data_IF_878990180060
#
_entry.id   IF_878990180060
#
_cell.length_a   1.000
_cell.length_b   1.000
_cell.length_c   1.000
_cell.angle_alpha   90.00
_cell.angle_beta   90.00
_cell.angle_gamma   90.00
#
_symmetry.space_group_name_H-M   'P 1'
#
loop_
_entity.id
_entity.type
_entity.pdbx_description
1 polymer ?
#
# COMPACT_ATOMS: atom_id res chain seq x y z
N UNK A 1 13.91 -28.43 -51.64
CA UNK A 1 13.33 -29.38 -51.01
C UNK A 1 14.57 -29.83 -49.97
N UNK A 2 14.43 -29.18 -49.22
CA UNK A 2 15.10 -29.65 -47.94
C UNK A 2 14.61 -29.63 -46.94
N UNK A 3 13.67 -30.89 -46.46
CA UNK A 3 13.18 -31.42 -45.49
C UNK A 3 13.87 -31.43 -44.01
N UNK A 4 13.33 -30.23 -43.33
CA UNK A 4 14.02 -30.31 -41.56
C UNK A 4 13.10 -31.60 -40.49
N UNK A 5 13.90 -32.02 -39.77
CA UNK A 5 13.70 -33.04 -39.08
C UNK A 5 12.68 -32.62 -37.93
N UNK A 6 11.81 -33.33 -37.85
CA UNK A 6 10.53 -33.02 -36.08
C UNK A 6 11.55 -33.46 -35.31
N UNK A 7 11.58 -32.48 -34.14
CA UNK A 7 12.06 -33.24 -33.15
C UNK A 7 11.01 -32.84 -32.09
N UNK A 8 10.29 -33.79 -31.66
CA UNK A 8 8.63 -33.80 -30.70
C UNK A 8 9.79 -34.66 -29.64
N UNK A 9 9.86 -33.68 -28.53
CA UNK A 9 10.28 -34.27 -27.34
C UNK A 9 9.72 -33.65 -26.05
N UNK A 10 8.10 -33.54 -25.78
CA UNK A 10 7.28 -32.83 -24.81
C UNK A 10 7.77 -33.48 -23.64
N UNK A 11 8.90 -33.78 -23.05
CA UNK A 11 9.05 -33.92 -21.62
C UNK A 11 7.79 -32.65 -20.00
N UNK A 12 6.94 -33.92 -20.31
CA UNK A 12 5.62 -33.66 -19.26
C UNK A 12 6.32 -34.15 -18.29
N UNK A 13 6.94 -33.26 -17.05
CA UNK A 13 7.29 -33.73 -15.66
C UNK A 13 6.25 -33.32 -15.20
N UNK A 14 5.34 -34.41 -14.92
CA UNK A 14 4.54 -34.56 -13.88
C UNK A 14 4.80 -34.66 -13.00
N UNK A 15 4.71 -33.51 -11.64
CA UNK A 15 4.59 -33.11 -10.39
C UNK A 15 3.68 -33.89 -9.72
N UNK A 16 3.84 -35.70 -9.73
CA UNK A 16 3.09 -35.95 -8.11
C UNK A 16 3.23 -36.07 -6.70
N UNK A 17 3.68 -34.60 -6.47
CA UNK A 17 3.51 -33.86 -5.09
C UNK A 17 2.34 -34.22 -4.33
N UNK A 18 2.41 -35.43 -3.51
CA UNK A 18 1.19 -35.63 -2.58
C UNK A 18 1.64 -34.60 -1.94
N UNK A 19 0.43 -32.95 -2.24
CA UNK A 19 0.83 -32.21 -0.78
C UNK A 19 0.77 -32.95 0.84
N UNK A 20 1.12 -32.95 1.14
CA UNK A 20 1.07 -33.76 3.12
C UNK A 20 0.58 -32.37 3.39
N UNK A 21 -0.65 -32.08 3.54
CA UNK A 21 -1.75 -31.22 4.39
C UNK A 21 -0.62 -30.31 5.93
N UNK A 22 0.15 -29.71 6.08
CA UNK A 22 0.36 -29.13 7.10
C UNK A 22 -0.64 -28.90 8.40
N UNK A 23 -0.24 -30.24 9.21
CA UNK A 23 -0.55 -30.35 10.59
C UNK A 23 -1.13 -28.74 11.26
N UNK A 24 -1.93 -28.61 11.43
CA UNK A 24 -2.46 -27.38 12.28
C UNK A 24 -1.32 -27.13 13.70
N UNK A 25 -0.23 -28.29 14.01
CA UNK A 25 0.25 -28.26 14.95
C UNK A 25 1.76 -27.61 14.75
N UNK A 26 1.92 -26.73 13.49
CA UNK A 26 3.10 -27.04 12.50
C UNK A 26 2.93 -25.27 12.48
N UNK A 27 2.09 -24.69 12.25
CA UNK A 27 1.35 -23.30 12.35
C UNK A 27 2.05 -22.71 13.10
N UNK A 28 2.84 -21.57 12.66
CA UNK A 28 3.80 -20.50 13.79
C UNK A 28 1.99 -19.58 15.00
N UNK A 29 2.53 -19.24 15.63
CA UNK A 29 2.11 -17.97 16.70
C UNK A 29 0.99 -17.33 16.07
N UNK A 30 -0.39 -17.24 16.23
CA UNK A 30 -1.41 -15.91 15.38
C UNK A 30 -1.22 -16.85 14.09
N UNK A 31 -0.93 -17.88 13.39
CA UNK A 31 -1.36 -17.98 12.15
C UNK A 31 -2.65 -18.82 12.35
N UNK A 32 -3.28 -18.79 11.10
CA UNK A 32 -4.74 -19.40 11.13
C UNK A 32 -4.80 -19.76 9.86
N UNK A 33 -4.53 -21.02 8.88
CA UNK A 33 -5.01 -21.77 7.78
C UNK A 33 -5.88 -22.04 7.51
N UNK A 34 -6.54 -21.09 6.35
CA UNK A 34 -7.91 -21.05 5.87
C UNK A 34 -7.96 -22.01 4.33
N UNK A 35 -8.53 -23.19 4.33
CA UNK A 35 -8.37 -24.14 3.15
C UNK A 35 -9.24 -23.80 1.95
N UNK A 36 -9.00 -23.05 1.28
CA UNK A 36 -10.08 -21.96 -0.06
C UNK A 36 -11.15 -23.34 -0.31
N UNK A 37 -10.54 -24.92 -0.27
CA UNK A 37 -11.63 -25.50 -0.39
C UNK A 37 -12.64 -25.70 0.03
N UNK A 38 -12.53 -25.74 1.50
CA UNK A 38 -13.62 -25.62 2.42
C UNK A 38 -14.87 -24.39 1.69
N UNK A 39 -14.22 -23.05 1.32
CA UNK A 39 -15.40 -22.37 1.36
C UNK A 39 -15.65 -22.21 -0.67
N UNK A 40 -15.34 -23.33 -1.42
CA UNK A 40 -15.77 -23.20 -2.78
C UNK A 40 -16.88 -23.86 -3.01
N UNK A 41 -17.61 -24.74 -1.97
CA UNK A 41 -18.81 -24.80 -1.90
C UNK A 41 -20.03 -24.82 -0.88
N UNK A 42 -20.56 -23.89 -0.87
CA UNK A 42 -20.83 -23.26 0.67
C UNK A 42 -22.51 -24.03 1.12
N UNK A 43 -23.03 -24.45 0.24
CA UNK A 43 -24.31 -25.25 0.28
C UNK A 43 -25.87 -24.30 0.09
N UNK A 44 -26.81 -25.02 0.11
CA UNK A 44 -27.89 -24.28 0.11
C UNK A 44 -28.57 -23.56 1.06
N UNK A 45 -27.80 -23.48 2.61
CA UNK A 45 -28.14 -22.37 3.27
C UNK A 45 -27.14 -21.58 4.29
N UNK A 46 -26.14 -21.52 3.36
CA UNK A 46 -25.16 -20.01 3.48
C UNK A 46 -25.86 -19.13 3.59
N UNK A 47 -24.67 -18.05 4.13
CA UNK A 47 -25.03 -16.95 4.28
C UNK A 47 -23.77 -16.17 3.64
N UNK A 48 -24.16 -15.92 2.61
CA UNK A 48 -23.16 -14.91 1.39
C UNK A 48 -23.36 -13.17 2.13
N UNK A 49 -21.93 -13.56 1.55
CA UNK A 49 -21.29 -11.71 1.78
C UNK A 49 -21.86 -11.18 0.99
N UNK A 50 -22.50 -10.19 1.27
CA UNK A 50 -23.19 -8.85 0.57
C UNK A 50 -22.42 -7.94 0.38
N UNK A 51 -21.71 -7.37 1.41
CA UNK A 51 -20.88 -5.97 1.47
C UNK A 51 -19.22 -6.74 1.43
N UNK A 52 -18.40 -6.31 0.98
CA UNK A 52 -16.97 -6.58 1.10
C UNK A 52 -16.11 -5.52 1.94
N UNK A 53 -17.06 -4.34 2.46
CA UNK A 53 -16.56 -3.19 3.14
C UNK A 53 -16.92 -3.76 4.67
N UNK A 54 -18.15 -4.14 4.89
CA UNK A 54 -18.60 -4.59 6.27
C UNK A 54 -18.83 -5.75 6.39
N UNK A 55 -18.98 -6.89 5.81
CA UNK A 55 -18.68 -8.29 6.04
C UNK A 55 -17.65 -8.77 5.84
N UNK A 56 -16.56 -8.51 6.34
CA UNK A 56 -14.74 -9.15 6.19
C UNK A 56 -14.72 -11.05 6.24
N UNK A 57 -14.19 -11.48 5.79
CA UNK A 57 -13.79 -12.97 5.47
C UNK A 57 -12.92 -13.51 6.73
N UNK A 58 -13.92 -14.26 8.27
CA UNK A 58 -12.85 -14.49 9.11
C UNK A 58 -13.70 -15.94 9.37
N UNK A 59 -13.30 -16.59 8.52
CA UNK A 59 -14.55 -17.60 8.64
C UNK A 59 -14.36 -19.05 10.03
N UNK A 60 -12.87 -18.64 10.49
CA UNK A 60 -12.76 -19.15 12.05
C UNK A 60 -13.12 -18.24 13.31
N UNK A 61 -13.48 -17.04 12.59
CA UNK A 61 -13.66 -16.24 14.07
C UNK A 61 -12.13 -16.14 15.16
N UNK A 62 -11.45 -16.09 14.47
CA UNK A 62 -10.55 -15.55 15.08
C UNK A 62 -10.11 -14.23 15.56
N UNK A 63 -10.18 -14.13 16.60
CA UNK A 63 -9.61 -12.76 17.31
C UNK A 63 -8.75 -12.30 16.46
N UNK A 64 -8.74 -10.89 15.96
CA UNK A 64 -7.47 -10.14 15.26
C UNK A 64 -6.42 -9.41 16.63
N UNK A 65 -5.47 -9.23 16.31
CA UNK A 65 -4.39 -9.33 15.39
C UNK A 65 -3.98 -10.80 14.68
N UNK A 66 -4.19 -11.29 13.68
CA UNK A 66 -3.62 -12.58 13.55
C UNK A 66 -3.19 -13.26 12.04
N UNK A 67 -2.55 -13.62 11.37
CA UNK A 67 -2.05 -14.07 10.24
C UNK A 67 -2.92 -15.20 9.78
N UNK A 68 -3.58 -14.74 8.84
CA UNK A 68 -4.79 -15.53 8.07
C UNK A 68 -4.01 -16.35 6.81
N UNK A 69 -3.86 -17.10 6.62
CA UNK A 69 -3.24 -18.20 5.33
C UNK A 69 -4.07 -18.81 4.35
N UNK A 70 -3.60 -18.84 3.53
CA UNK A 70 -4.44 -19.33 2.25
C UNK A 70 -3.56 -20.21 1.14
N UNK A 71 -2.18 -19.59 1.04
CA UNK A 71 -1.37 -20.67 0.44
C UNK A 71 0.05 -20.56 1.78
N UNK A 72 0.64 -21.91 1.34
CA UNK A 72 1.92 -22.34 2.33
C UNK A 72 2.94 -21.22 1.63
N UNK A 73 2.71 -20.94 0.68
CA UNK A 73 4.12 -20.14 0.41
C UNK A 73 4.05 -19.34 1.44
N UNK A 74 2.56 -18.53 2.29
CA UNK A 74 3.35 -17.30 2.74
C UNK A 74 4.10 -17.59 3.94
N UNK A 75 3.77 -18.96 4.82
CA UNK A 75 4.85 -19.62 5.68
C UNK A 75 6.19 -19.17 5.24
N UNK A 76 6.53 -18.81 4.01
CA UNK A 76 8.06 -18.36 3.85
C UNK A 76 8.35 -16.80 4.13
N UNK A 77 6.93 -16.06 4.10
CA UNK A 77 7.00 -14.76 4.28
C UNK A 77 7.11 -14.56 6.31
N UNK A 78 6.38 -15.04 6.57
CA UNK A 78 6.34 -15.20 7.93
C UNK A 78 7.89 -15.36 8.64
N UNK A 79 8.10 -16.61 7.88
CA UNK A 79 9.06 -17.55 8.75
C UNK A 79 8.77 -17.88 10.35
N UNK A 80 10.12 -18.45 11.02
CA UNK A 80 10.10 -19.41 12.03
C UNK A 80 9.52 -18.54 13.59
N UNK A 81 9.67 -17.84 13.97
CA UNK A 81 9.08 -17.30 14.87
C UNK A 81 8.13 -15.57 14.70
N UNK A 82 7.47 -15.58 13.69
CA UNK A 82 6.38 -14.29 13.44
C UNK A 82 5.95 -13.58 14.10
N UNK A 83 5.67 -12.24 14.44
CA UNK A 83 4.83 -11.72 15.39
C UNK A 83 4.31 -10.71 14.64
N UNK A 84 3.01 -10.48 15.54
CA UNK A 84 2.18 -9.18 14.93
C UNK A 84 1.48 -8.74 15.77
N UNK A 85 1.92 -7.25 16.29
CA UNK A 85 1.49 -6.79 17.60
C UNK A 85 1.02 -5.26 16.97
N UNK A 86 0.22 -4.34 18.21
CA UNK A 86 -0.01 -3.39 17.88
C UNK A 86 1.04 -2.19 18.94
N UNK A 87 1.21 -0.90 18.46
CA UNK A 87 2.58 -0.52 18.46
C UNK A 87 1.78 0.74 19.14
N UNK A 88 1.37 1.60 18.67
CA UNK A 88 0.45 2.49 18.65
C UNK A 88 -1.14 2.79 18.68
N UNK A 89 -2.13 3.23 19.41
CA UNK A 89 -3.47 3.77 19.30
C UNK A 89 -3.88 4.78 20.00
N UNK A 90 -4.58 5.44 19.53
CA UNK A 90 -5.15 6.28 19.68
C UNK A 90 -7.41 6.44 19.51
N UNK A 91 -7.59 6.37 20.11
CA UNK A 91 -9.32 5.73 19.56
C UNK A 91 -10.16 7.19 19.17
N UNK A 92 -9.43 8.28 19.72
CA UNK A 92 -10.09 9.37 18.93
C UNK A 92 -9.40 10.00 17.61
N UNK A 93 -8.38 9.83 17.59
CA UNK A 93 -7.83 10.66 16.38
C UNK A 93 -7.15 9.45 15.11
N UNK A 94 -7.22 9.28 13.93
CA UNK A 94 -7.25 8.70 12.95
C UNK A 94 -5.68 8.89 12.44
N UNK A 95 -4.85 8.65 13.16
CA UNK A 95 -3.27 9.40 13.46
C UNK A 95 -2.34 8.75 12.42
N UNK A 96 -3.00 6.96 11.85
CA UNK A 96 -2.24 6.41 11.05
C UNK A 96 -2.81 6.11 9.83
N UNK A 97 -3.01 6.60 8.65
CA UNK A 97 -3.52 6.61 7.70
C UNK A 97 -2.83 6.03 6.30
N UNK A 98 -2.00 7.18 6.10
CA UNK A 98 -1.66 7.25 4.59
C UNK A 98 0.10 7.86 4.45
N UNK A 99 0.63 8.08 3.71
CA UNK A 99 2.44 8.54 3.13
C UNK A 99 3.42 7.77 4.34
N UNK A 100 3.01 6.02 4.73
CA UNK A 100 4.25 5.60 5.42
C UNK A 100 5.70 6.17 4.81
N UNK A 101 6.95 6.76 4.99
CA UNK A 101 8.17 6.51 4.87
C UNK A 101 9.25 6.62 6.08
N UNK A 102 10.23 5.43 5.72
CA UNK A 102 10.78 4.69 6.55
C UNK A 102 12.25 5.79 6.48
N UNK A 103 12.71 5.97 7.27
CA UNK A 103 14.09 6.72 7.31
C UNK A 103 15.14 5.96 8.22
N UNK A 104 15.71 5.46 7.39
CA UNK A 104 16.70 4.46 7.98
C UNK A 104 17.94 5.20 8.95
N UNK A 105 18.34 6.33 8.63
CA UNK A 105 19.31 6.84 9.32
C UNK A 105 18.98 7.58 10.53
N UNK A 106 17.42 7.51 11.24
CA UNK A 106 17.29 7.98 12.25
C UNK A 106 16.60 6.39 13.13
N UNK A 107 16.29 5.42 11.99
CA UNK A 107 15.21 4.15 12.38
C UNK A 107 13.56 4.78 12.86
N UNK A 108 13.26 5.81 12.20
CA UNK A 108 11.90 6.72 12.18
C UNK A 108 11.12 6.42 10.75
N UNK A 109 9.67 6.18 11.36
CA UNK A 109 8.72 5.78 10.06
C UNK A 109 7.95 6.83 10.39
N UNK A 110 7.98 8.39 8.97
CA UNK A 110 6.64 8.99 9.29
C UNK A 110 5.77 8.65 8.16
N UNK A 111 4.68 9.46 8.49
CA UNK A 111 3.26 9.14 8.12
C UNK A 111 2.48 9.93 8.15
N UNK A 112 1.18 9.83 7.45
CA UNK A 112 0.00 11.21 7.80
C UNK A 112 -1.33 10.17 8.15
N UNK A 113 -1.99 11.17 9.08
CA UNK A 113 -3.01 11.39 9.48
C UNK A 113 -4.15 11.27 8.27
N UNK A 114 -5.50 10.83 8.58
CA UNK A 114 -6.39 10.49 7.50
C UNK A 114 -6.76 12.19 7.42
N UNK A 115 -6.70 12.43 5.62
CA UNK A 115 -7.19 13.71 4.93
C UNK A 115 -8.63 14.00 5.13
N UNK A 116 -9.88 13.14 5.85
CA UNK A 116 -10.93 13.68 5.92
C UNK A 116 -12.07 12.68 6.78
N UNK A 117 -12.94 12.65 6.98
CA UNK A 117 -13.87 11.89 8.12
C UNK A 117 -14.22 12.11 9.08
N UNK A 118 -14.68 11.02 9.95
CA UNK A 118 -15.05 11.89 10.99
C UNK A 118 -14.26 11.79 12.43
N UNK A 119 -13.12 11.07 11.82
CA UNK A 119 -11.99 11.06 13.02
C UNK A 119 -10.37 11.36 12.43
N UNK A 120 -10.48 11.68 11.18
CA UNK A 120 -9.17 12.49 10.78
C UNK A 120 -9.08 13.86 11.37
N UNK A 121 -10.18 14.16 11.53
CA UNK A 121 -10.35 16.54 11.84
C UNK A 121 -9.68 17.05 11.55
N UNK A 122 -10.00 16.71 9.64
CA UNK A 122 -8.96 17.53 8.79
C UNK A 122 -10.43 17.67 7.59
N UNK A 123 -10.47 18.68 7.32
CA UNK A 123 -11.62 19.38 6.29
C UNK A 123 -11.02 20.51 5.45
N UNK A 124 -12.11 21.00 4.66
CA UNK A 124 -11.59 22.30 4.26
C UNK A 124 -10.73 23.38 5.13
N UNK A 125 -10.51 23.65 5.94
CA UNK A 125 -9.98 24.72 6.85
C UNK A 125 -9.42 24.31 7.53
N UNK A 126 -9.23 22.55 8.32
CA UNK A 126 -8.32 22.22 8.79
C UNK A 126 -7.22 21.42 8.10
N UNK A 127 -5.32 21.32 8.26
CA UNK A 127 -5.21 20.15 7.67
C UNK A 127 -5.21 18.88 8.05
N UNK A 128 -4.45 17.73 7.72
CA UNK A 128 -4.23 16.65 8.45
C UNK A 128 -2.98 16.90 8.46
N UNK A 129 -2.31 15.82 9.57
CA UNK A 129 -1.09 16.07 10.88
C UNK A 129 -0.53 14.79 10.17
N UNK A 130 1.13 15.52 9.87
CA UNK A 130 2.15 14.32 9.37
C UNK A 130 2.66 14.29 10.76
N UNK A 131 3.48 12.89 10.92
CA UNK A 131 4.00 12.26 12.30
C UNK A 131 5.09 11.13 12.01
N UNK A 132 5.66 11.23 13.15
CA UNK A 132 6.87 9.99 12.89
C UNK A 132 6.42 9.46 14.72
N UNK A 133 7.08 7.99 14.42
CA UNK A 133 6.84 7.36 15.34
C UNK A 133 8.43 6.40 15.21
N UNK A 134 9.21 6.28 16.45
CA UNK A 134 10.67 5.77 16.74
C UNK A 134 10.94 4.12 16.43
N UNK A 135 11.18 3.05 15.47
CA UNK A 135 11.92 2.03 15.32
C UNK A 135 12.53 1.62 16.95
N UNK A 136 13.36 2.18 16.97
CA UNK A 136 14.20 2.21 18.37
C UNK A 136 13.56 1.86 19.94
N UNK A 137 12.41 2.85 19.81
CA UNK A 137 11.42 2.62 20.80
C UNK A 137 10.22 1.91 20.87
N UNK A 138 10.13 1.79 19.88
CA UNK A 138 9.34 0.67 19.61
C UNK A 138 9.71 -1.17 19.74
N UNK A 139 11.11 -0.93 19.41
CA UNK A 139 11.90 -2.79 19.96
C UNK A 139 11.63 -2.65 21.48
N UNK A 140 12.55 -1.26 21.85
CA UNK A 140 12.37 -1.37 23.60
C UNK A 140 11.12 -1.80 24.05
N UNK A 141 9.74 -1.18 23.59
CA UNK A 141 8.37 -1.05 24.41
C UNK A 141 8.14 -2.71 23.99
N UNK A 142 8.21 -3.08 22.74
CA UNK A 142 7.73 -4.68 22.96
C UNK A 142 8.81 -5.53 23.20
N UNK A 143 10.06 -5.08 23.54
CA UNK A 143 10.97 -6.17 24.45
C UNK A 143 11.07 -6.01 26.15
N UNK A 144 10.03 -4.81 26.41
CA UNK A 144 10.02 -4.83 27.73
C UNK A 144 8.63 -4.92 28.18
N UNK A 145 7.69 -5.60 27.29
CA UNK A 145 6.49 -6.18 27.33
C UNK A 145 6.03 -7.57 26.17
N UNK A 146 6.44 -8.70 26.58
CA UNK A 146 7.08 -9.93 25.95
C UNK A 146 5.71 -9.95 25.10
N UNK A 147 4.64 -9.64 25.83
CA UNK A 147 3.11 -10.02 25.38
C UNK A 147 1.76 -8.69 25.30
N UNK A 148 1.07 -8.66 23.83
CA UNK A 148 -0.23 -7.82 24.02
C UNK A 148 0.17 -6.87 23.06
N UNK A 149 -0.90 -5.29 23.39
CA UNK A 149 -0.41 -4.02 23.00
C UNK A 149 0.79 -3.37 23.59
N UNK A 150 1.71 -2.56 22.44
CA UNK A 150 2.28 -1.21 23.40
C UNK A 150 1.87 0.36 22.78
N UNK A 151 1.98 1.35 23.44
CA UNK A 151 1.38 2.48 22.98
C UNK A 151 2.83 3.13 23.04
N UNK A 152 3.07 3.35 22.30
CA UNK A 152 4.91 4.25 21.74
C UNK A 152 4.74 5.62 21.56
N UNK A 153 5.08 6.28 22.26
CA UNK A 153 4.65 7.70 21.67
C UNK A 153 5.18 8.37 20.49
N UNK A 154 4.03 9.14 19.70
CA UNK A 154 4.03 9.74 17.99
C UNK A 154 4.29 11.22 18.05
N UNK A 155 5.50 11.72 17.67
CA UNK A 155 6.27 13.14 17.25
C UNK A 155 5.34 13.65 16.14
N UNK A 156 4.32 14.62 16.23
CA UNK A 156 4.03 15.86 15.54
C UNK A 156 5.11 16.12 14.59
N UNK A 157 4.92 16.28 13.59
CA UNK A 157 6.06 17.25 12.63
C UNK A 157 4.85 18.96 12.73
N UNK A 158 5.80 19.85 12.55
CA UNK A 158 4.97 21.42 12.64
C UNK A 158 6.01 21.55 11.24
N UNK A 159 5.01 20.76 9.82
CA UNK A 159 5.37 21.42 8.58
C UNK A 159 4.58 22.88 8.44
N UNK A 160 4.87 23.38 7.12
CA UNK A 160 4.56 24.27 6.31
C UNK A 160 2.74 24.40 6.05
N UNK A 161 2.22 25.45 6.38
CA UNK A 161 0.31 25.36 5.64
C UNK A 161 0.89 25.09 3.82
N UNK A 162 2.02 24.92 3.48
CA UNK A 162 1.99 24.64 2.00
C UNK A 162 2.14 23.50 1.81
N UNK A 163 2.16 22.49 2.68
CA UNK A 163 1.99 21.19 2.77
C UNK A 163 0.45 21.03 3.14
N UNK A 164 -0.14 20.71 1.82
CA UNK A 164 -1.60 20.15 2.45
C UNK A 164 -2.57 18.61 2.03
N UNK A 165 -3.07 18.64 2.76
CA UNK A 165 -3.50 17.01 3.19
C UNK A 165 -2.72 15.93 2.13
N UNK A 166 -1.52 15.61 3.06
CA UNK A 166 -0.55 15.11 2.84
C UNK A 166 -1.16 13.39 3.05
N UNK A 167 -1.28 12.38 1.42
CA UNK A 167 -1.88 11.55 1.39
C UNK A 167 -0.60 10.62 0.30
N UNK A 168 0.12 10.76 -0.14
CA UNK A 168 1.40 9.14 -0.44
C UNK A 168 3.03 10.16 -0.16
N UNK A 169 3.35 9.35 0.09
CA UNK A 169 4.89 9.21 0.56
C UNK A 169 5.33 8.16 0.42
N UNK A 170 7.14 8.67 -0.60
CA UNK A 170 7.98 7.35 -0.67
C UNK A 170 9.56 8.03 -0.55
N UNK A 171 10.71 7.53 -0.56
CA UNK A 171 12.10 7.75 -0.06
C UNK A 171 12.39 6.55 0.67
N UNK A 172 13.75 7.50 1.04
CA UNK A 172 14.41 8.53 1.40
C UNK A 172 14.83 9.14 -0.22
N UNK A 173 13.97 10.15 -1.34
CA UNK A 173 14.74 10.47 -2.60
C UNK A 173 15.74 11.60 -2.49
N UNK A 174 17.11 11.19 -2.29
CA UNK A 174 17.87 12.07 -2.27
C UNK A 174 18.42 12.87 -1.03
N UNK A 175 18.32 11.72 0.30
CA UNK A 175 17.99 12.45 1.66
C UNK A 175 16.65 13.04 2.30
N UNK A 176 15.50 13.22 1.09
CA UNK A 176 14.53 13.94 1.66
C UNK A 176 13.35 12.65 1.80
N UNK A 177 12.76 13.01 2.64
CA UNK A 177 11.32 12.14 2.14
C UNK A 177 10.79 13.44 1.12
N UNK A 178 9.80 12.27 0.11
CA UNK A 178 8.97 12.93 -1.20
C UNK A 178 7.46 12.16 -0.86
N UNK A 179 6.91 13.76 -0.85
CA UNK A 179 5.56 13.56 -0.42
C UNK A 179 4.29 14.18 -1.75
N UNK A 180 2.92 13.84 -1.91
CA UNK A 180 1.88 13.72 -2.35
C UNK A 180 0.88 14.80 -1.56
N UNK A 181 0.40 15.84 -1.93
CA UNK A 181 -0.54 16.30 -1.40
C UNK A 181 -1.63 16.38 -2.04
N UNK A 182 -2.91 16.06 -1.47
CA UNK A 182 -4.46 15.77 -1.99
C UNK A 182 -4.73 17.28 -2.42
N UNK A 183 -4.10 18.32 -2.19
CA UNK A 183 -4.72 19.73 -2.09
C UNK A 183 -5.58 20.23 -1.00
N UNK A 184 -5.99 21.74 -1.26
CA UNK A 184 -7.24 22.29 -0.26
C UNK A 184 -7.73 23.41 -0.68
N UNK A 185 -9.10 23.52 -0.71
CA UNK A 185 -9.73 24.44 -1.02
C UNK A 185 -9.19 24.70 -2.29
N UNK A 186 -8.57 26.27 -2.65
CA UNK A 186 -7.62 26.87 -3.76
C UNK A 186 -6.77 26.38 -3.97
N UNK A 187 -5.85 25.91 -2.67
CA UNK A 187 -4.32 25.06 -2.40
C UNK A 187 -4.04 24.12 -3.60
N UNK A 188 -3.25 24.13 -4.73
CA UNK A 188 -3.08 23.08 -5.15
C UNK A 188 -2.64 21.77 -4.88
N UNK A 189 -2.94 20.69 -5.17
CA UNK A 189 -2.11 19.55 -4.87
C UNK A 189 -0.45 19.50 -5.21
N UNK A 190 0.41 18.81 -4.51
CA UNK A 190 1.48 19.29 -5.11
C UNK A 190 2.06 17.57 -4.97
N UNK A 191 3.52 17.61 -5.51
CA UNK A 191 4.64 16.95 -5.28
C UNK A 191 5.82 17.52 -4.25
N UNK A 192 6.33 17.38 -3.09
CA UNK A 192 7.14 17.88 -2.04
C UNK A 192 8.03 17.29 -1.54
N UNK A 193 9.44 18.17 -1.73
CA UNK A 193 10.21 17.44 -0.71
C UNK A 193 10.58 18.08 0.39
N UNK A 194 10.75 17.06 1.36
CA UNK A 194 10.79 17.36 2.92
C UNK A 194 11.99 16.67 3.22
N UNK A 195 12.72 17.94 4.37
CA UNK A 195 14.19 17.13 4.68
C UNK A 195 13.84 16.50 6.27
N UNK A 196 13.75 15.03 6.28
CA UNK A 196 13.57 14.24 7.26
C UNK A 196 14.19 14.52 8.82
N UNK A 197 15.11 15.75 8.71
CA UNK A 197 15.47 16.50 10.09
C UNK A 197 14.76 18.00 10.22
N UNK A 198 14.81 18.52 11.42
CA UNK A 198 14.56 19.81 11.60
C UNK A 198 15.86 20.67 11.36
N UNK A 199 14.65 21.94 10.83
CA UNK A 199 13.74 22.48 10.79
C UNK A 199 12.63 21.92 10.09
N UNK A 200 12.79 20.68 9.00
CA UNK A 200 11.68 19.83 8.19
C UNK A 200 11.47 20.74 7.11
N UNK A 201 12.29 21.70 6.52
CA UNK A 201 12.35 22.52 5.02
C UNK A 201 11.96 22.17 3.86
N UNK A 202 10.68 22.02 3.12
CA UNK A 202 10.21 22.04 2.31
C UNK A 202 10.28 22.93 1.22
N UNK A 203 9.93 21.93 -0.10
CA UNK A 203 10.15 22.28 -1.19
C UNK A 203 9.24 22.05 -2.36
N UNK A 204 8.64 22.57 -2.66
CA UNK A 204 7.38 22.36 -3.97
C UNK A 204 8.30 22.01 -5.07
N UNK A 205 8.15 20.58 -5.91
CA UNK A 205 8.66 20.27 -7.05
C UNK A 205 7.47 20.36 -8.36
N UNK A 206 6.23 20.16 -8.10
CA UNK A 206 5.02 20.74 -9.21
C UNK A 206 3.94 20.25 -8.36
N UNK A 207 2.56 21.34 -9.00
CA UNK A 207 1.90 21.75 -8.59
C UNK A 207 0.64 21.75 -9.79
N UNK A 208 0.78 21.67 -10.77
CA UNK A 208 0.02 21.78 -12.08
C UNK A 208 0.77 20.83 -13.89
N UNK A 209 -0.25 20.38 -13.89
CA UNK A 209 -0.01 20.02 -16.09
C UNK A 209 -0.64 20.96 -16.57
N UNK A 210 0.61 21.54 -17.15
CA UNK A 210 0.38 22.51 -17.82
C UNK A 210 -0.47 23.90 -17.85
N UNK A 211 -0.34 24.19 -16.49
CA UNK A 211 -1.50 25.36 -15.77
C UNK A 211 -2.43 24.71 -15.45
N UNK A 212 -2.93 23.41 -15.39
CA UNK A 212 -4.58 22.91 -14.89
C UNK A 212 -3.83 22.06 -13.78
N UNK A 213 -4.69 22.78 -12.59
CA UNK A 213 -4.26 22.10 -11.33
C UNK A 213 -4.96 20.43 -11.59
N UNK A 214 -4.09 19.87 -11.05
CA UNK A 214 -4.32 18.31 -10.43
C UNK A 214 -5.62 17.99 -9.63
N UNK A 215 -6.62 17.26 -9.79
CA UNK A 215 -7.68 16.77 -8.68
C UNK A 215 -7.06 16.66 -7.12
N UNK A 216 -6.85 15.47 -6.93
CA UNK A 216 -6.02 15.35 -5.27
C UNK A 216 -4.78 14.15 -6.10
N UNK A 217 -3.89 14.55 -5.97
CA UNK A 217 -2.85 13.68 -5.75
C UNK A 217 -3.05 12.34 -4.54
N UNK A 218 -2.91 11.41 -5.13
CA UNK A 218 -3.02 10.65 -3.80
C UNK A 218 -1.72 9.43 -3.44
N UNK A 219 -1.23 8.87 -4.46
CA UNK A 219 -0.15 7.78 -3.68
C UNK A 219 1.11 8.16 -4.82
N UNK A 220 2.69 7.67 -4.31
CA UNK A 220 3.79 8.39 -4.99
C UNK A 220 4.97 7.18 -5.38
N UNK A 221 5.45 7.00 -6.22
CA UNK A 221 6.97 5.86 -5.89
C UNK A 221 8.09 6.73 -6.83
N UNK A 222 9.27 6.21 -6.40
CA UNK A 222 10.35 7.29 -7.00
C UNK A 222 10.60 5.31 -8.18
N UNK A 223 10.87 5.42 -9.58
CA UNK A 223 11.05 4.03 -10.43
C UNK A 223 12.73 4.47 -10.31
N UNK A 224 12.95 2.31 -9.80
CA UNK A 224 14.32 2.08 -8.77
C UNK A 224 15.51 2.22 -9.82
N UNK A 225 15.15 2.01 -11.10
CA UNK A 225 16.65 2.03 -12.04
C UNK A 225 16.77 3.47 -12.73
N UNK A 226 15.57 4.71 -12.49
CA UNK A 226 15.90 5.75 -13.27
C UNK A 226 15.78 7.20 -12.75
N UNK A 227 14.92 7.05 -11.22
CA UNK A 227 14.81 7.60 -10.97
C UNK A 227 13.70 9.01 -10.90
N UNK A 228 12.73 8.51 -11.76
CA UNK A 228 11.55 9.63 -12.40
C UNK A 228 11.09 9.19 -11.19
N UNK A 229 9.77 10.07 -11.03
CA UNK A 229 8.61 10.15 -10.08
C UNK A 229 7.21 9.40 -10.66
N UNK A 230 6.87 9.19 -10.41
CA UNK A 230 5.35 8.54 -10.76
C UNK A 230 3.95 8.73 -9.63
N UNK A 231 3.05 9.04 -10.11
CA UNK A 231 2.21 9.53 -8.98
C UNK A 231 1.00 9.17 -9.78
N UNK A 232 -0.21 9.13 -8.66
CA UNK A 232 -1.93 8.64 -9.44
C UNK A 232 -2.27 9.99 -8.37
N UNK A 233 -3.56 10.57 -9.61
CA UNK A 233 -4.39 11.78 -9.49
C UNK A 233 -5.71 11.54 -9.47
N UNK A 234 -6.70 11.62 -8.99
CA UNK A 234 -8.00 11.03 -8.22
C UNK A 234 -8.77 11.72 -7.43
N UNK A 235 -9.97 11.66 -7.40
CA UNK A 235 -11.01 12.62 -6.38
C UNK A 235 -11.23 12.34 -5.17
N UNK A 236 -10.15 11.98 -4.20
CA UNK A 236 -10.71 12.01 -2.98
C UNK A 236 -10.85 13.02 -2.22
N UNK A 237 -10.18 14.05 -2.57
CA UNK A 237 -10.24 15.27 -1.96
C UNK A 237 -11.41 16.31 -2.63
N UNK A 238 -12.43 15.90 -3.63
CA UNK A 238 -13.45 16.10 -3.34
C UNK A 238 -15.17 15.07 -3.25
N UNK A 239 -14.41 13.54 -3.02
CA UNK A 239 -15.18 12.75 -2.21
C UNK A 239 -15.09 13.18 -0.61
N UNK A 240 -14.27 13.65 -0.23
CA UNK A 240 -14.24 14.38 1.40
C UNK A 240 -14.39 16.03 1.43
N UNK A 241 -14.88 16.27 0.17
CA UNK A 241 -15.34 17.32 0.81
C UNK A 241 -14.48 18.78 0.76
N UNK A 242 -13.09 18.68 0.54
CA UNK A 242 -12.18 19.82 0.74
C UNK A 242 -11.36 19.91 -0.43
N UNK A 243 -11.96 19.42 -1.51
CA UNK A 243 -11.23 19.99 -2.70
C UNK A 243 -12.52 20.33 -3.80
N UNK A 244 -12.55 21.21 -5.09
CA UNK A 244 -13.91 21.09 -6.00
C UNK A 244 -14.01 20.39 -6.77
N UNK A 245 -15.07 20.49 -7.72
CA UNK A 245 -15.34 19.27 -8.42
C UNK A 245 -13.99 19.05 -9.75
N UNK A 246 -13.78 17.53 -9.80
CA UNK A 246 -12.27 17.65 -10.45
C UNK A 246 -13.19 17.78 -12.19
N UNK A 247 -11.84 18.25 -12.72
CA UNK A 247 -11.71 19.28 -14.04
C UNK A 247 -10.97 18.30 -14.65
N UNK A 248 -10.14 17.38 -14.58
CA UNK A 248 -9.24 16.60 -15.28
C UNK A 248 -9.96 14.97 -15.04
N UNK A 249 -9.41 13.91 -15.81
CA UNK A 249 -9.44 12.70 -16.08
C UNK A 249 -8.51 11.99 -14.04
N UNK A 250 -8.88 10.93 -13.89
CA UNK A 250 -8.23 10.26 -12.87
C UNK A 250 -6.66 9.03 -13.67
N UNK A 251 -5.61 9.51 -13.94
CA UNK A 251 -4.77 8.94 -14.40
C UNK A 251 -3.41 8.76 -13.48
N UNK A 252 -2.48 8.03 -14.31
CA UNK A 252 -1.27 8.06 -13.58
C UNK A 252 -0.23 9.04 -14.61
N UNK A 253 0.53 9.63 -13.51
CA UNK A 253 1.49 10.28 -14.23
C UNK A 253 2.68 10.24 -13.78
N UNK A 254 3.70 10.73 -14.32
CA UNK A 254 5.04 10.38 -14.21
C UNK A 254 6.02 12.17 -14.75
N UNK A 255 6.42 12.46 -13.54
CA UNK A 255 7.39 13.86 -13.51
C UNK A 255 9.27 13.54 -13.69
N UNK A 256 9.44 13.85 -14.66
CA UNK A 256 11.31 14.16 -14.56
C UNK A 256 11.77 15.22 -13.68
N UNK A 257 12.37 14.94 -12.74
CA UNK A 257 12.74 15.87 -11.56
C UNK A 257 13.89 16.87 -12.23
N UNK A 258 14.67 16.00 -13.63
CA UNK A 258 15.95 16.75 -14.45
C UNK A 258 15.67 17.91 -15.68
N UNK A 259 14.38 17.43 -16.42
CA UNK A 259 13.67 18.29 -17.17
C UNK A 259 12.55 19.19 -16.57
N UNK A 260 11.68 18.63 -15.67
CA UNK A 260 10.29 19.45 -15.49
C UNK A 260 9.27 18.66 -15.71
N UNK A 261 9.92 18.24 -16.64
CA UNK A 261 8.61 17.21 -18.27
C UNK A 261 7.85 16.19 -17.48
N UNK A 262 6.46 16.76 -17.17
CA UNK A 262 5.37 16.25 -16.76
C UNK A 262 4.45 15.79 -17.85
N UNK A 263 4.31 14.42 -17.56
CA UNK A 263 3.08 13.34 -18.54
C UNK A 263 2.83 12.21 -18.28
N UNK A 264 1.05 11.73 -19.15
CA UNK A 264 0.29 10.55 -18.43
C UNK A 264 1.14 9.54 -18.92
N UNK A 265 1.29 8.38 -18.09
CA UNK A 265 1.88 6.75 -18.57
C UNK A 265 0.73 6.22 -18.73
N UNK A 266 -0.63 5.83 -17.54
CA UNK A 266 -1.87 5.09 -17.52
C UNK A 266 -2.59 5.88 -17.37
N UNK A 267 -3.95 5.44 -18.33
CA UNK A 267 -4.95 5.90 -18.34
C UNK A 267 -6.15 4.55 -17.86
N UNK A 268 -7.46 4.68 -17.78
CA UNK A 268 -8.54 4.09 -17.76
C UNK A 268 -9.14 3.30 -16.91
N UNK A 269 -8.25 4.20 -15.67
CA UNK A 269 -8.73 3.75 -14.26
C UNK A 269 -10.09 4.13 -13.60
N UNK A 270 -11.01 3.86 -12.70
CA UNK A 270 -11.75 4.20 -12.05
C UNK A 270 -11.30 5.47 -11.42
N UNK A 271 -10.82 5.00 -9.93
CA UNK A 271 -9.76 5.52 -8.99
C UNK A 271 -8.62 5.07 -9.05
N UNK A 272 -7.37 5.68 -9.61
CA UNK A 272 -5.80 4.53 -9.61
C UNK A 272 -5.89 5.53 -8.10
N UNK A 273 -4.87 4.52 -7.34
CA UNK A 273 -4.52 4.66 -5.71
C UNK A 273 -3.23 4.52 -5.62
N UNK A 274 -2.66 3.01 -4.75
CA UNK A 274 -2.03 3.21 -4.50
C UNK A 274 -0.46 2.46 -5.63
N UNK A 275 0.60 2.78 -5.92
CA UNK A 275 1.34 2.48 -7.25
C UNK A 275 2.80 1.68 -6.42
N UNK A 276 3.27 0.91 -7.04
CA UNK A 276 4.92 0.25 -7.07
C UNK A 276 5.06 -0.45 -8.03
N UNK A 277 6.58 -0.84 -7.95
CA UNK A 277 7.66 -1.13 -9.03
C UNK A 277 7.98 -2.42 -8.62
N UNK A 278 8.15 -3.58 -9.22
CA UNK A 278 9.74 -4.48 -9.07
C UNK A 278 10.74 -3.84 -9.36
N UNK A 279 11.62 -4.85 -8.42
CA UNK A 279 13.00 -4.15 -8.03
C UNK A 279 13.79 -3.23 -9.52
N UNK A 280 13.66 -4.32 -10.40
CA UNK A 280 14.03 -4.00 -11.84
C UNK A 280 13.83 -2.77 -12.52
N UNK A 281 12.30 -2.20 -12.27
CA UNK A 281 11.19 -1.34 -12.56
C UNK A 281 10.88 -1.80 -13.80
N UNK A 282 11.03 -2.78 -14.53
CA UNK A 282 9.89 -3.62 -15.64
C UNK A 282 9.06 -3.57 -15.66
N UNK A 283 7.75 -3.81 -14.02
CA UNK A 283 6.69 -4.14 -14.06
C UNK A 283 6.14 -2.94 -12.97
N UNK A 284 5.25 -2.14 -13.36
CA UNK A 284 4.85 -1.91 -12.32
C UNK A 284 2.88 -2.06 -11.84
N UNK A 285 2.66 -2.04 -10.67
CA UNK A 285 1.16 -2.11 -10.05
C UNK A 285 0.67 -1.08 -9.93
N UNK A 286 -0.55 -1.36 -10.18
CA UNK A 286 -1.81 -0.12 -9.80
C UNK A 286 -2.58 -0.42 -8.97
N UNK A 287 -3.47 -0.15 -7.58
CA UNK A 287 -4.58 -0.50 -7.98
C UNK A 287 -5.90 0.63 -8.36
N UNK A 288 -6.69 0.10 -8.07
CA UNK A 288 -7.87 0.52 -8.77
C UNK A 288 -9.36 0.74 -7.48
N UNK A 289 -9.19 1.78 -7.27
CA UNK A 289 -9.64 1.49 -5.62
C UNK A 289 -11.72 2.22 -5.97
N UNK A 290 -12.05 2.02 -7.56
CA UNK A 290 -13.07 2.23 -7.71
C UNK A 290 -14.53 2.15 -7.05
N UNK A 291 -14.68 1.19 -6.34
CA UNK A 291 -15.61 0.44 -5.08
C UNK A 291 -16.21 1.41 -4.32
N UNK A 292 -14.80 1.98 -4.22
CA UNK A 292 -14.90 3.46 -2.54
C UNK A 292 -15.42 4.36 -3.91
N UNK A 293 -16.48 5.10 -2.84
CA UNK A 293 -17.36 6.09 -3.77
C UNK A 293 -17.31 7.40 -2.76
N UNK A 294 -16.82 7.39 -1.29
CA UNK A 294 -16.92 8.62 -0.03
C UNK A 294 -18.55 8.82 -0.13
N UNK A 295 -18.70 10.25 -0.25
CA UNK A 295 -20.19 10.81 0.01
C UNK A 295 -21.10 10.22 -0.80
N UNK A 296 -20.62 9.84 -2.04
CA UNK A 296 -21.33 8.75 -2.93
C UNK A 296 -21.78 7.86 -2.66
N UNK A 297 -21.50 7.04 -1.41
CA UNK A 297 -21.41 5.78 -0.96
C UNK A 297 -20.25 4.59 -2.00
N UNK A 298 -20.39 3.68 -1.58
CA UNK A 298 -19.79 2.43 -2.01
C UNK A 298 -20.38 1.83 -3.14
N UNK A 299 -19.84 1.33 -4.31
CA UNK A 299 -20.92 0.95 -5.17
C UNK A 299 -19.87 -0.58 -5.85
N UNK A 300 -19.87 -1.53 -4.92
CA UNK A 300 -19.31 -3.02 -5.15
C UNK A 300 -19.07 -3.72 -6.70
N UNK A 301 -19.94 -3.24 -7.51
CA UNK A 301 -19.96 -3.62 -9.11
C UNK A 301 -18.86 -2.60 -9.66
N UNK A 302 -17.98 -1.75 -8.99
CA UNK A 302 -17.12 -1.10 -9.39
C UNK A 302 -15.49 -1.96 -9.23
N UNK A 303 -14.29 -1.53 -9.70
CA UNK A 303 -13.19 -2.23 -9.09
C UNK A 303 -12.79 -1.85 -7.58
N UNK A 304 -12.46 -2.76 -7.40
CA UNK A 304 -11.29 -3.30 -6.17
C UNK A 304 -10.16 -4.66 -6.66
N UNK A 305 -9.41 -3.79 -7.72
CA UNK A 305 -8.55 -4.38 -8.19
C UNK A 305 -6.81 -4.14 -7.92
N UNK A 306 -6.37 -4.97 -8.28
CA UNK A 306 -4.73 -4.53 -8.74
C UNK A 306 -4.48 -4.99 -9.85
N UNK A 307 -3.72 -4.21 -11.00
CA UNK A 307 -3.37 -4.34 -12.08
C UNK A 307 -1.62 -4.50 -12.25
N UNK A 308 -1.42 -5.01 -13.25
CA UNK A 308 -0.03 -4.78 -13.56
C UNK A 308 0.22 -3.88 -14.76
N UNK A 309 1.73 -3.74 -15.20
CA UNK A 309 1.76 -3.01 -16.41
C UNK A 309 2.90 -3.60 -16.67
N UNK A 310 3.33 -3.72 -18.11
CA UNK A 310 4.89 -3.41 -17.98
C UNK A 310 5.52 -2.01 -18.69
N UNK A 311 7.02 -1.74 -17.59
CA UNK A 311 6.81 -0.46 -18.04
C UNK A 311 7.86 -0.38 -19.42
N UNK A 312 8.03 0.66 -20.54
CA UNK A 312 8.39 0.66 -21.48
C UNK A 312 9.99 1.09 -21.20
N UNK A 313 10.76 0.99 -21.52
CA UNK A 313 12.32 1.14 -21.11
C UNK A 313 12.78 2.50 -21.67
N UNK A 314 12.28 2.81 -22.68
CA UNK A 314 12.57 4.14 -23.12
C UNK A 314 11.37 5.53 -22.28
N UNK A 315 10.82 5.12 -22.89
CA UNK A 315 9.34 6.34 -22.97
C UNK A 315 9.04 5.95 -20.79
N UNK A 316 9.14 4.78 -20.76
CA UNK A 316 8.05 4.58 -19.50
C UNK A 316 6.44 4.78 -19.34
N UNK A 317 6.38 4.39 -20.70
CA UNK A 317 4.31 4.66 -20.71
C UNK A 317 4.44 2.86 -19.74
N UNK A 318 3.39 2.80 -19.48
CA UNK A 318 2.87 1.74 -18.93
C UNK A 318 1.83 0.55 -20.10
N UNK A 319 2.12 -0.44 -20.06
CA UNK A 319 1.58 -1.24 -21.62
C UNK A 319 1.08 -2.45 -20.83
N UNK A 320 -0.01 -3.02 -21.45
CA UNK A 320 -0.30 -4.54 -21.37
C UNK A 320 -0.97 -4.23 -19.80
N UNK A 321 -1.95 -3.59 -19.73
CA UNK A 321 -2.79 -4.13 -18.87
C UNK A 321 -3.28 -5.01 -18.48
N UNK A 322 -3.48 -5.75 -17.36
CA UNK A 322 -3.55 -7.06 -16.54
C UNK A 322 -4.15 -7.20 -15.47
N UNK A 323 -4.84 -7.65 -15.18
CA UNK A 323 -5.86 -8.09 -13.42
C UNK A 323 -4.52 -8.59 -13.32
N UNK A 324 -3.93 -8.51 -11.40
CA UNK A 324 -3.37 -8.99 -11.07
C UNK A 324 -3.76 -9.93 -9.89
N UNK A 325 -4.77 -8.45 -9.40
CA UNK A 325 -5.56 -9.21 -8.03
C UNK A 325 -6.84 -8.46 -8.04
N UNK A 326 -8.07 -9.25 -7.15
CA UNK A 326 -9.00 -8.59 -6.77
C UNK A 326 -9.15 -8.94 -5.45
N UNK A 327 -9.51 -7.60 -4.46
CA UNK A 327 -9.53 -7.99 -2.76
C UNK A 327 -11.07 -8.46 -2.90
N UNK A 328 -10.83 -9.34 -1.53
CA UNK A 328 -11.96 -9.55 -1.14
C UNK A 328 -12.54 -9.27 -0.28
N UNK A 329 -12.03 -8.08 0.63
CA UNK A 329 -12.41 -7.15 1.36
C UNK A 329 -12.30 -5.78 0.92
N UNK A 330 -12.98 -4.44 1.03
CA UNK A 330 -13.39 -3.80 0.73
C UNK A 330 -12.22 -3.38 -1.04
N UNK A 331 -11.38 -2.35 -1.05
CA UNK A 331 -10.55 -2.34 -1.73
C UNK A 331 -9.20 -2.41 -1.73
N UNK A 332 -7.96 -3.04 -2.62
CA UNK A 332 -7.30 -2.57 -2.44
C UNK A 332 -6.32 -1.49 -2.27
N UNK A 333 -6.08 -0.60 -1.42
CA UNK A 333 -5.11 0.52 -1.37
C UNK A 333 -3.83 0.82 -1.34
N UNK A 334 -2.84 1.36 -0.76
CA UNK A 334 -1.61 1.44 -0.94
C UNK A 334 -0.83 0.32 -1.14
N UNK A 335 0.08 0.22 -2.15
CA UNK A 335 0.65 -0.81 -2.61
C UNK A 335 2.40 -0.95 -2.12
N UNK A 336 3.00 -2.32 -1.55
CA UNK A 336 4.37 -2.27 -1.50
C UNK A 336 4.46 -3.68 -1.67
N UNK A 337 6.03 -4.01 -1.86
CA UNK A 337 6.08 -5.06 -2.76
C UNK A 337 7.66 -5.61 -1.55
N UNK A 338 7.64 -6.52 -1.46
CA UNK A 338 8.91 -7.89 -0.95
C UNK A 338 10.05 -7.62 -1.89
N UNK A 339 11.38 -8.42 -1.29
CA UNK A 339 12.34 -8.62 -2.38
C UNK A 339 12.11 -9.84 -3.45
N UNK A 340 10.94 -10.29 -2.75
CA UNK A 340 10.97 -12.04 -3.90
C UNK A 340 9.69 -11.42 -4.67
N UNK A 341 8.99 -10.36 -4.27
CA UNK A 341 8.06 -9.49 -5.21
C UNK A 341 6.60 -9.76 -4.89
N UNK A 342 6.57 -10.31 -3.76
CA UNK A 342 5.40 -10.38 -3.19
C UNK A 342 4.60 -8.82 -3.33
N UNK A 343 3.24 -8.96 -3.54
CA UNK A 343 2.77 -8.03 -3.26
C UNK A 343 1.73 -7.49 -2.05
N UNK A 344 1.95 -6.73 -1.38
CA UNK A 344 1.14 -6.32 0.04
C UNK A 344 0.04 -4.93 -0.29
N UNK A 345 -0.61 -4.91 0.29
CA UNK A 345 -2.09 -4.27 -0.42
C UNK A 345 -2.53 -3.92 1.08
N UNK A 346 -3.31 -2.54 1.40
CA UNK A 346 -3.97 -2.26 2.38
C UNK A 346 -5.68 -2.43 1.96
N UNK A 347 -6.43 -3.18 2.97
CA UNK A 347 -7.47 -3.86 2.53
C UNK A 347 -8.51 -3.48 3.86
N UNK A 348 -9.85 -3.70 3.54
CA UNK A 348 -10.61 -3.36 4.50
C UNK A 348 -10.92 -4.06 6.07
N UNK A 349 -9.81 -5.54 6.09
CA UNK A 349 -10.01 -6.11 6.88
C UNK A 349 -8.31 -6.63 7.02
N UNK A 350 -7.77 -5.88 6.33
CA UNK A 350 -5.64 -5.57 7.29
C UNK A 350 -5.36 -5.66 6.18
N UNK A 351 -3.86 -6.05 5.83
CA UNK A 351 -3.44 -6.27 4.95
C UNK A 351 -3.25 -7.55 3.90
N UNK A 352 -3.49 -7.35 2.81
CA UNK A 352 -3.15 -8.48 2.12
C UNK A 352 -2.01 -8.85 1.38
N UNK A 353 -2.15 -10.05 0.80
CA UNK A 353 -0.83 -10.31 0.16
C UNK A 353 -0.62 -11.37 -0.94
N UNK A 354 -0.09 -11.10 -2.19
CA UNK A 354 -0.44 -11.85 -3.42
C UNK A 354 0.83 -12.14 -4.03
N UNK A 355 1.26 -13.55 -4.43
CA UNK A 355 2.59 -13.66 -5.33
C UNK A 355 1.98 -13.28 -6.75
N UNK A 356 3.55 -13.19 -6.83
CA UNK A 356 3.41 -12.33 -8.53
C UNK A 356 2.65 -12.94 -9.43
N UNK A 357 2.33 -14.23 -9.35
CA UNK A 357 1.48 -14.79 -9.96
C UNK A 357 -0.26 -14.86 -9.97
N UNK A 358 -0.46 -13.44 -9.06
CA UNK A 358 -1.97 -13.05 -8.35
C UNK A 358 -2.30 -13.85 -7.55
N UNK A 359 -1.79 -15.34 -7.41
CA UNK A 359 -2.08 -15.59 -6.23
C UNK A 359 -2.51 -15.10 -4.86
N UNK A 360 -3.32 -15.32 -3.81
CA UNK A 360 -3.63 -14.47 -2.48
C UNK A 360 -3.21 -15.89 -1.84
N UNK A 361 -1.94 -15.34 -0.64
CA UNK A 361 -1.04 -15.89 -0.20
C UNK A 361 -1.87 -16.40 0.75
N UNK A 362 -2.13 -14.91 1.42
CA UNK A 362 -2.48 -14.52 3.40
C UNK A 362 -2.78 -13.31 3.55
N UNK A 363 -3.07 -13.18 4.67
CA UNK A 363 -3.44 -11.60 5.26
C UNK A 363 -2.75 -11.35 6.43
N UNK A 364 -2.34 -10.43 6.56
CA UNK A 364 -2.08 -9.82 8.39
C UNK A 364 -3.49 -8.68 8.49
N UNK A 365 -4.48 -10.22 8.96
CA UNK A 365 -5.70 -9.76 9.75
C UNK A 365 -6.13 -9.04 10.90
N UNK A 366 -6.79 -7.96 10.33
CA UNK A 366 -7.21 -6.71 11.60
C UNK A 366 -8.20 -6.30 11.83
N UNK A 367 -9.51 -7.29 11.50
CA UNK A 367 -10.79 -6.75 11.15
C UNK A 367 -10.95 -5.31 11.10
N UNK A 368 -10.48 -4.52 10.74
CA UNK A 368 -10.32 -2.99 10.45
C UNK A 368 -9.79 -2.84 9.17
N UNK A 369 -10.06 -1.71 8.71
CA UNK A 369 -9.66 -1.17 7.26
C UNK A 369 -7.84 -0.89 7.61
N UNK A 370 -7.14 -0.81 6.87
CA UNK A 370 -5.59 -0.34 6.51
C UNK A 370 -5.34 0.31 5.40
N UNK A 371 -5.47 1.49 4.97
CA UNK A 371 -4.77 2.11 3.73
C UNK A 371 -3.22 2.00 3.38
N UNK A 372 -2.16 1.87 4.33
CA UNK A 372 -1.02 1.96 3.61
C UNK A 372 0.11 1.22 4.85
N UNK A 373 1.07 0.24 4.59
CA UNK A 373 2.27 -0.18 5.15
C UNK A 373 3.49 0.35 4.56
N UNK A 374 4.57 0.04 5.33
CA UNK A 374 5.44 -0.15 5.01
C UNK A 374 7.23 -1.12 5.88
N UNK A 375 7.83 -1.24 4.86
CA UNK A 375 9.05 -2.21 5.40
C UNK A 375 10.44 -1.26 6.24
N UNK A 376 9.87 -0.91 7.45
CA UNK A 376 10.87 -0.44 8.12
C UNK A 376 12.18 -1.25 8.67
N UNK A 377 13.24 -1.20 6.94
CA UNK A 377 13.81 -2.74 6.87
C UNK A 377 13.41 -3.58 7.22
N UNK A 378 14.12 -4.47 6.57
CA UNK A 378 14.08 -6.34 6.58
C UNK A 378 13.51 -6.90 8.05
N UNK A 379 12.19 -7.42 7.73
CA UNK A 379 11.70 -8.25 8.35
C UNK A 379 10.82 -7.50 9.43
N UNK A 380 10.74 -5.92 9.11
CA UNK A 380 9.61 -5.41 10.09
C UNK A 380 8.71 -4.32 9.32
N UNK A 381 7.87 -4.98 8.89
CA UNK A 381 5.99 -4.32 8.42
C UNK A 381 5.39 -3.76 9.28
N UNK A 382 5.77 -2.04 8.91
CA UNK A 382 4.61 -1.30 9.81
C UNK A 382 3.33 -1.10 9.30
N UNK A 383 2.08 -1.10 9.99
CA UNK A 383 1.29 -1.47 9.02
C UNK A 383 0.53 0.04 9.58
N UNK A 384 -0.39 0.77 8.74
CA UNK A 384 -1.66 2.19 9.70
C UNK A 384 -2.60 1.63 8.86
N UNK A 385 -3.59 1.72 10.39
CA UNK A 385 -4.97 0.82 10.93
C UNK A 385 -5.73 1.93 11.56
N UNK A 386 -5.51 3.31 11.05
CA UNK A 386 -6.61 4.73 11.04
C UNK A 386 -5.88 4.96 12.54
N UNK A 387 -6.85 4.70 13.26
CA UNK A 387 -6.96 5.21 15.11
C UNK A 387 -5.69 3.92 15.97
N UNK A 388 -5.04 3.04 15.06
CA UNK A 388 -3.88 2.22 15.27
C UNK A 388 -2.93 2.08 14.46
N UNK A 389 -1.67 1.69 15.07
CA UNK A 389 -0.74 1.05 14.41
C UNK A 389 -0.17 -0.23 14.87
N UNK A 390 0.26 -0.94 14.20
CA UNK A 390 1.07 -2.23 13.90
C UNK A 390 2.48 -2.73 13.41
N UNK A 391 2.87 -3.25 14.31
CA UNK A 391 4.53 -3.72 13.73
C UNK A 391 4.15 -5.11 13.34
N UNK A 392 4.29 -6.14 12.03
CA UNK A 392 4.62 -7.67 11.99
C UNK A 392 5.93 -7.67 11.79
N UNK A 393 6.59 -8.61 12.56
CA UNK A 393 7.90 -9.12 12.67
C UNK A 393 7.69 -10.60 11.84
N UNK A 394 8.54 -10.40 10.45
CA UNK A 394 8.67 -11.21 9.81
C UNK A 394 9.87 -12.02 8.90
N UNK A 395 9.76 -12.90 7.84
CA UNK A 395 11.26 -12.80 7.22
C UNK A 395 11.53 -12.57 6.19
N UNK A 396 10.33 -11.93 5.29
CA UNK A 396 10.15 -10.97 3.88
C UNK A 396 11.55 -9.83 4.46
N UNK A 397 11.77 -9.75 3.19
CA UNK A 397 12.68 -8.49 2.92
C UNK A 397 12.28 -7.16 2.12
N UNK A 398 12.76 -6.30 2.81
CA UNK A 398 12.21 -4.97 2.50
C UNK A 398 12.88 -4.80 0.55
N UNK A 399 12.55 -3.91 -0.34
CA UNK A 399 13.21 -3.11 -1.22
C UNK A 399 13.62 -1.68 -0.85
N UNK A 400 14.70 -1.36 -1.86
CA UNK A 400 14.90 0.36 -1.51
C UNK A 400 13.88 1.15 -2.39
N UNK A 401 13.21 1.99 -2.33
CA UNK A 401 12.33 2.73 -2.46
C UNK A 401 13.12 4.29 -2.73
N UNK A 402 13.76 4.50 -2.92
CA UNK A 402 14.68 5.91 -2.70
C UNK A 402 15.01 5.92 -3.99
N UNK A 403 15.08 4.77 -4.98
CA UNK A 403 15.51 4.52 -6.49
C UNK A 403 17.17 4.94 -6.75
N UNK A 404 17.97 4.96 -7.67
CA UNK A 404 19.52 5.03 -7.32
C UNK A 404 19.96 6.37 -7.18
N UNK A 405 20.69 6.57 -6.47
CA UNK A 405 21.40 7.79 -5.51
C UNK A 405 21.80 8.72 -7.01
N UNK A 406 21.69 9.86 -6.92
CA UNK A 406 21.36 11.04 -7.84
C UNK A 406 22.93 11.58 -7.34
N UNK A 407 23.86 12.19 -8.09
CA UNK A 407 25.10 13.08 -7.86
C UNK A 407 24.86 14.50 -7.93
#
# INVERSE_FOLDING_TARGET
MVLFKVLSGIVVIAFTGTLASVSESQLPSQAIFVDPRSFAVMGPNADFRNDSFNMLFNPTSTTPPFFQIFDERFLTILGGSPSFREIASDPTFAFAHEAPVYNEPTDEVFFSSNDGGPLGMSDLNHNNVISKISMKEVEAALSANATGPVNVPITQLNLSDSIQMTNGGTGPYNSSILLVTSGRGSSPPSIVLVNPLPPYNATVLLDNYFGRQFVSLNDIKVHPTNGKIFFTDVDYGFLNLFRPAPLMPFQVYRFDPDTSAVRVVADGFNKPNGIAFTPDGNTAYVSDTGASGGFLGNNLTLPASIYAFDVDPVTHVFKNRRVLAYADAGVPDGIQLDSDGNIYSGCADGTQVWAPDGTLLGKFFLGMSTAEMIFAGDGRLVILAETKMFLAKIAAKSIPLGGPSRN
#
